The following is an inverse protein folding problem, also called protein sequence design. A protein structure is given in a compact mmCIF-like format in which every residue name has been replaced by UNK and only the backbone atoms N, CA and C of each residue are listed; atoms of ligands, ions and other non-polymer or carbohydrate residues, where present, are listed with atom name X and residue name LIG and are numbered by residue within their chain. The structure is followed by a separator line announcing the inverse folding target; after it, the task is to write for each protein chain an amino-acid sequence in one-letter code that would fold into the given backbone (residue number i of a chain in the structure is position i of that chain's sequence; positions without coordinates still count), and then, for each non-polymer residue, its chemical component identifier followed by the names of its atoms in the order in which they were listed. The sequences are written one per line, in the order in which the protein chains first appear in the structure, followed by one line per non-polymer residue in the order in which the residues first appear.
data_IF_928463817358
#
_entry.id   IF_928463817358
#
_cell.length_a   1.000
_cell.length_b   1.000
_cell.length_c   1.000
_cell.angle_alpha   90.00
_cell.angle_beta   90.00
_cell.angle_gamma   90.00
#
_symmetry.space_group_name_H-M   'P 1'
#
loop_
_entity.id
_entity.type
_entity.pdbx_description
1 polymer ?
#
# COMPACT_ATOMS: atom_id res chain seq x y z
N UNK A 1 -39.32 77.94 10.44
CA UNK A 1 -37.56 78.80 10.23
C UNK A 1 -36.33 77.18 10.48
N UNK A 2 -36.94 76.29 9.12
CA UNK A 2 -36.36 75.27 9.00
C UNK A 2 -34.26 75.64 8.77
N UNK A 3 -33.64 75.05 9.35
CA UNK A 3 -32.57 74.56 7.88
C UNK A 3 -32.21 72.97 7.63
N UNK A 4 -31.98 73.17 6.01
CA UNK A 4 -30.87 72.49 5.18
C UNK A 4 -30.47 71.06 5.49
N UNK A 5 -30.84 70.10 5.18
CA UNK A 5 -29.99 68.72 5.08
C UNK A 5 -29.09 68.45 4.16
N UNK A 6 -27.95 68.21 4.87
CA UNK A 6 -26.68 67.88 4.01
C UNK A 6 -26.71 66.74 3.88
N UNK A 7 -26.81 65.62 2.99
CA UNK A 7 -27.22 64.42 1.86
C UNK A 7 -25.41 64.12 1.94
N UNK A 8 -24.42 63.48 2.58
CA UNK A 8 -22.85 63.10 2.37
C UNK A 8 -23.59 61.36 2.00
N UNK A 9 -23.47 60.96 0.33
CA UNK A 9 -23.76 59.78 0.39
C UNK A 9 -22.22 58.70 0.32
N UNK A 10 -22.12 58.34 1.61
CA UNK A 10 -21.15 57.41 1.30
C UNK A 10 -21.12 55.89 0.61
N UNK A 11 -20.57 55.94 -0.71
CA UNK A 11 -20.38 54.21 -1.31
C UNK A 11 -19.80 53.64 -0.90
N UNK A 12 -20.70 52.87 0.30
CA UNK A 12 -19.65 51.79 1.11
C UNK A 12 -19.13 50.44 -0.16
N UNK A 13 -18.15 49.97 -0.84
CA UNK A 13 -17.65 49.19 -1.62
C UNK A 13 -18.01 47.71 -0.27
N UNK A 14 -18.85 47.21 -0.66
CA UNK A 14 -19.13 45.86 -0.60
C UNK A 14 -18.03 44.66 -0.51
N UNK A 15 -17.33 44.52 0.18
CA UNK A 15 -15.87 43.65 -0.53
C UNK A 15 -16.59 41.91 -0.32
N UNK A 16 -17.12 41.38 -1.23
CA UNK A 16 -17.53 40.16 -1.29
C UNK A 16 -16.48 39.73 -0.32
N UNK A 17 -16.50 38.31 0.94
CA UNK A 17 -15.91 37.89 1.97
C UNK A 17 -15.37 37.03 0.92
N UNK A 18 -13.88 36.84 0.91
CA UNK A 18 -13.03 35.74 0.54
C UNK A 18 -13.45 34.53 0.50
N UNK A 19 -13.71 34.05 -0.75
CA UNK A 19 -14.68 32.52 -1.11
C UNK A 19 -13.79 31.56 -0.03
N UNK A 20 -14.05 31.10 0.85
CA UNK A 20 -13.88 29.47 1.39
C UNK A 20 -13.09 28.67 0.44
N UNK A 21 -11.76 28.42 1.01
CA UNK A 21 -11.61 27.34 0.23
C UNK A 21 -12.22 26.09 -0.15
N UNK A 22 -12.40 25.87 -1.22
CA UNK A 22 -13.41 24.55 -1.52
C UNK A 22 -12.87 23.34 -0.44
N UNK A 23 -13.74 22.72 -0.18
CA UNK A 23 -13.52 21.25 0.39
C UNK A 23 -12.68 19.96 0.04
N UNK A 24 -12.32 19.92 -1.51
CA UNK A 24 -11.73 18.94 -2.07
C UNK A 24 -10.04 18.87 -1.94
N UNK A 25 -9.57 17.92 -1.74
CA UNK A 25 -7.92 17.76 -1.58
C UNK A 25 -7.58 18.80 -2.80
N UNK A 26 -6.04 19.18 -3.29
CA UNK A 26 -5.58 19.83 -4.25
C UNK A 26 -5.49 19.03 -4.77
N UNK A 27 -4.64 18.20 -5.32
CA UNK A 27 -4.31 16.92 -6.27
C UNK A 27 -5.92 16.13 -6.44
N UNK A 28 -6.67 16.23 -6.12
CA UNK A 28 -8.19 15.99 -6.83
C UNK A 28 -9.11 16.87 -7.11
N UNK A 29 -8.53 18.22 -7.16
CA UNK A 29 -8.63 19.37 -7.83
C UNK A 29 -8.11 19.15 -9.20
N UNK A 30 -6.90 18.95 -9.07
CA UNK A 30 -6.19 18.94 -10.96
C UNK A 30 -6.96 17.76 -11.18
N UNK A 31 -7.35 16.60 -10.99
CA UNK A 31 -7.63 15.32 -11.94
C UNK A 31 -9.18 15.70 -12.33
N UNK A 32 -9.84 16.78 -11.96
CA UNK A 32 -11.00 17.26 -11.62
C UNK A 32 -11.29 18.18 -12.68
N UNK A 33 -10.05 19.18 -12.94
CA UNK A 33 -10.13 20.45 -13.52
C UNK A 33 -10.05 20.42 -14.65
N UNK A 34 -10.61 21.26 -15.93
CA UNK A 34 -10.14 21.50 -17.07
C UNK A 34 -9.15 22.18 -17.64
N UNK A 35 -7.55 21.63 -17.19
CA UNK A 35 -6.27 22.22 -18.00
C UNK A 35 -5.81 22.38 -18.53
N UNK A 36 -5.75 23.70 -19.69
CA UNK A 36 -4.77 23.40 -20.58
C UNK A 36 -3.23 23.01 -20.47
N UNK A 37 -2.69 22.89 -21.74
CA UNK A 37 -1.41 21.83 -22.12
C UNK A 37 -0.09 23.08 -21.38
N UNK A 38 0.04 24.20 -20.93
CA UNK A 38 0.53 24.82 -19.81
C UNK A 38 0.17 24.71 -18.67
N UNK A 39 -0.77 24.79 -18.15
CA UNK A 39 -1.85 24.32 -16.78
C UNK A 39 -1.74 22.57 -16.47
N UNK A 40 -1.39 21.77 -17.08
CA UNK A 40 -0.96 20.41 -17.35
C UNK A 40 0.44 20.58 -16.73
N UNK A 41 1.49 20.95 -17.66
CA UNK A 41 2.67 21.19 -17.21
C UNK A 41 2.53 21.66 -15.59
N UNK A 42 2.17 22.79 -14.84
CA UNK A 42 2.25 23.54 -13.76
C UNK A 42 1.42 22.30 -12.83
N UNK A 43 0.37 21.28 -12.97
CA UNK A 43 0.19 20.00 -12.12
C UNK A 43 0.83 19.13 -12.16
N UNK A 44 1.64 18.59 -12.88
CA UNK A 44 2.82 17.31 -13.43
C UNK A 44 3.85 17.89 -11.99
N UNK A 45 4.09 18.91 -12.28
CA UNK A 45 5.15 19.82 -11.45
C UNK A 45 4.63 19.84 -10.24
N UNK A 46 3.53 20.73 -9.77
CA UNK A 46 2.87 19.79 -7.82
C UNK A 46 3.07 18.41 -7.90
N UNK A 47 2.25 17.66 -8.96
CA UNK A 47 2.07 16.25 -8.20
C UNK A 47 3.04 15.33 -8.35
N UNK A 48 4.68 15.70 -8.91
CA UNK A 48 5.87 15.27 -8.36
C UNK A 48 6.70 15.48 -7.35
N UNK A 49 6.00 17.16 -7.64
CA UNK A 49 7.50 17.96 -6.31
C UNK A 49 6.45 18.50 -5.25
N UNK A 50 5.18 17.68 -4.59
CA UNK A 50 4.89 17.79 -3.58
C UNK A 50 5.81 16.86 -2.46
N UNK A 51 6.06 17.14 -1.14
CA UNK A 51 5.77 18.06 -0.38
C UNK A 51 6.47 19.22 -0.84
N UNK A 52 7.80 19.17 -1.50
CA UNK A 52 8.89 20.61 -1.65
C UNK A 52 8.12 21.71 -2.38
N UNK A 53 7.55 21.50 -3.26
CA UNK A 53 6.62 22.47 -4.14
C UNK A 53 5.84 23.08 -3.59
N UNK A 54 4.99 23.09 -2.44
CA UNK A 54 4.31 24.03 -1.79
C UNK A 54 4.93 24.38 -0.71
N UNK A 55 6.28 25.05 -0.98
CA UNK A 55 7.40 25.46 0.01
C UNK A 55 8.09 26.46 -1.32
N UNK A 56 7.87 26.29 -2.18
CA UNK A 56 8.11 27.66 -3.23
C UNK A 56 8.13 28.81 -3.37
N UNK A 57 8.13 29.84 -3.56
CA UNK A 57 7.48 31.03 -4.10
C UNK A 57 7.04 30.88 -5.47
N UNK A 58 6.31 31.86 -5.65
CA UNK A 58 5.85 32.36 -7.30
C UNK A 58 6.76 31.80 -8.33
N UNK A 59 7.62 32.65 -8.13
CA UNK A 59 9.16 32.72 -9.55
C UNK A 59 9.65 31.76 -9.60
N UNK A 60 9.89 30.72 -8.14
CA UNK A 60 10.69 29.45 -8.27
C UNK A 60 9.76 28.49 -8.98
N UNK A 61 8.14 27.85 -8.73
CA UNK A 61 7.67 27.54 -9.50
C UNK A 61 7.29 27.55 -11.12
N UNK A 62 7.17 29.18 -11.31
CA UNK A 62 7.61 29.71 -12.94
C UNK A 62 8.80 29.29 -13.35
N UNK A 63 9.85 29.15 -12.40
CA UNK A 63 11.23 28.83 -13.70
C UNK A 63 11.50 27.21 -13.08
N UNK A 64 10.97 26.62 -12.23
CA UNK A 64 10.36 25.16 -12.23
C UNK A 64 9.99 24.51 -13.37
N UNK A 65 8.80 24.83 -13.97
CA UNK A 65 8.26 24.30 -14.90
C UNK A 65 8.47 25.35 -16.24
N UNK A 66 8.64 26.41 -16.31
CA UNK A 66 9.06 27.09 -17.60
C UNK A 66 7.85 27.94 -18.44
N UNK A 67 6.89 28.44 -17.28
CA UNK A 67 5.94 29.08 -17.79
C UNK A 67 5.65 30.70 -16.87
N UNK A 68 4.65 31.38 -17.29
CA UNK A 68 4.52 32.45 -16.98
C UNK A 68 3.72 32.74 -15.67
N UNK A 69 4.27 34.33 -14.46
CA UNK A 69 2.98 34.16 -13.60
C UNK A 69 1.76 33.98 -13.88
N UNK A 70 1.16 34.49 -15.04
CA UNK A 70 0.16 34.60 -15.44
C UNK A 70 -0.48 33.38 -15.58
N UNK A 71 0.17 32.06 -16.23
CA UNK A 71 -0.30 31.06 -16.58
C UNK A 71 -0.39 30.10 -15.06
N UNK A 72 0.27 30.18 -14.16
CA UNK A 72 0.22 29.73 -12.25
C UNK A 72 -0.68 30.38 -12.10
N UNK A 73 -1.09 31.51 -11.66
CA UNK A 73 -2.44 32.42 -11.43
C UNK A 73 -3.40 31.68 -11.77
N UNK A 74 -3.41 31.69 -13.34
CA UNK A 74 -4.62 30.97 -13.97
C UNK A 74 -5.13 29.88 -13.18
N UNK A 75 -3.71 29.11 -13.58
CA UNK A 75 -4.10 27.61 -12.53
C UNK A 75 -4.62 27.52 -11.17
N UNK A 76 -4.02 28.20 -10.53
CA UNK A 76 -4.77 28.57 -9.26
C UNK A 76 -6.05 29.14 -8.77
N UNK A 77 -6.65 30.01 -9.56
CA UNK A 77 -7.67 30.11 -10.01
C UNK A 77 -8.74 29.20 -10.51
N UNK A 78 -8.28 28.25 -11.64
CA UNK A 78 -9.06 27.39 -11.99
C UNK A 78 -9.19 26.48 -11.16
N UNK A 79 -8.15 25.99 -10.11
CA UNK A 79 -8.61 25.17 -9.00
C UNK A 79 -9.61 25.80 -7.82
N UNK A 80 -10.15 27.04 -8.13
CA UNK A 80 -10.59 27.48 -7.00
C UNK A 80 -10.10 28.65 -6.13
N UNK A 81 -9.19 28.60 -6.16
CA UNK A 81 -8.18 29.53 -5.37
C UNK A 81 -8.25 31.12 -5.74
N UNK A 82 -8.36 31.77 -5.07
CA UNK A 82 -8.27 33.64 -5.48
C UNK A 82 -7.24 34.37 -5.96
N UNK A 83 -5.91 33.09 -5.76
CA UNK A 83 -4.26 33.29 -6.32
C UNK A 83 -4.02 32.47 -5.60
N UNK A 84 -2.56 32.37 -6.68
CA UNK A 84 -0.87 31.95 -6.14
C UNK A 84 -1.01 31.98 -4.51
N UNK A 85 -1.11 32.98 -4.00
CA UNK A 85 -0.78 32.73 -2.70
C UNK A 85 -1.72 32.23 -1.80
N UNK A 86 -3.31 32.34 -2.21
CA UNK A 86 -4.04 31.33 -1.76
C UNK A 86 -3.61 30.64 -2.03
N UNK A 87 -3.59 29.68 -2.53
CA UNK A 87 -3.59 28.09 -3.55
C UNK A 87 -2.46 27.69 -2.08
N UNK A 88 -0.86 28.38 -2.46
CA UNK A 88 0.55 28.11 -1.71
C UNK A 88 -0.44 28.22 -0.36
N UNK A 89 -0.82 29.14 0.63
CA UNK A 89 -1.06 28.77 1.86
C UNK A 89 -1.99 27.93 2.37
N UNK A 90 -2.61 27.18 1.59
CA UNK A 90 -3.22 25.88 1.26
C UNK A 90 -2.55 25.09 1.23
N UNK A 91 -1.90 24.64 0.34
CA UNK A 91 -0.73 23.75 0.59
C UNK A 91 0.02 23.65 1.39
N UNK A 92 0.68 24.74 1.65
CA UNK A 92 1.21 24.38 3.33
C UNK A 92 0.63 24.37 4.44
N UNK A 93 -0.39 24.46 4.58
CA UNK A 93 -1.11 24.19 5.38
C UNK A 93 -1.00 23.03 5.44
N UNK A 94 -1.88 22.03 4.52
CA UNK A 94 -1.74 20.63 4.06
C UNK A 94 -0.60 19.63 3.80
N UNK A 95 0.64 20.22 3.62
CA UNK A 95 1.97 19.54 3.99
C UNK A 95 1.85 19.98 5.04
N UNK A 96 2.40 20.80 5.91
CA UNK A 96 2.41 20.87 7.25
C UNK A 96 1.60 19.89 8.26
N UNK A 97 0.26 19.67 7.83
CA UNK A 97 -0.84 18.59 8.23
C UNK A 97 -0.38 17.06 7.94
N UNK A 98 0.56 16.75 6.87
CA UNK A 98 0.26 15.75 6.45
C UNK A 98 2.02 15.32 6.97
N UNK A 99 2.72 16.47 6.99
CA UNK A 99 4.13 16.37 8.16
C UNK A 99 4.08 16.12 9.44
N UNK A 100 3.43 16.30 9.91
CA UNK A 100 2.81 16.86 11.56
C UNK A 100 3.24 15.12 12.04
N UNK A 101 3.87 15.20 13.35
CA UNK A 101 3.92 14.09 14.04
C UNK A 101 2.31 13.83 14.57
N UNK A 102 2.46 12.87 15.42
CA UNK A 102 0.93 12.64 16.30
C UNK A 102 0.99 13.90 17.42
N UNK A 103 2.64 13.69 17.89
CA UNK A 103 2.71 14.96 19.05
C UNK A 103 2.63 15.72 18.69
N UNK A 104 2.54 16.79 16.97
CA UNK A 104 2.20 17.97 16.65
C UNK A 104 0.90 18.18 16.69
N UNK A 105 0.29 17.35 16.59
CA UNK A 105 -1.44 17.79 16.00
C UNK A 105 -1.74 17.44 17.80
N UNK A 106 -1.52 16.89 18.60
CA UNK A 106 -1.61 16.91 19.77
C UNK A 106 -1.58 18.15 20.81
N UNK A 107 -0.93 18.94 20.34
CA UNK A 107 -0.33 20.57 20.39
C UNK A 107 -1.75 21.16 19.94
N UNK A 108 -2.62 21.15 18.92
CA UNK A 108 -3.66 21.64 18.09
C UNK A 108 -4.85 21.35 18.54
N UNK A 109 -5.18 20.17 19.20
CA UNK A 109 -5.96 19.58 19.85
C UNK A 109 -6.24 19.98 21.47
N UNK A 110 -5.47 20.53 21.86
CA UNK A 110 -5.58 21.69 23.33
C UNK A 110 -6.34 22.68 23.54
N UNK A 111 -6.66 23.40 22.03
CA UNK A 111 -7.68 24.40 22.00
C UNK A 111 -9.09 23.79 22.08
N UNK A 112 -9.17 22.36 21.84
CA UNK A 112 -10.45 21.42 21.52
C UNK A 112 -11.44 21.26 23.27
N UNK A 113 -12.17 21.04 23.08
CA UNK A 113 -13.57 21.05 24.27
C UNK A 113 -13.33 19.32 24.81
N UNK A 114 -13.40 19.45 25.57
CA UNK A 114 -12.89 18.21 26.76
C UNK A 114 -14.28 16.93 25.94
N UNK A 115 -14.15 16.32 25.41
CA UNK A 115 -15.10 15.33 24.68
C UNK A 115 -15.08 13.82 25.63
N UNK A 116 -16.60 13.93 26.74
CA UNK A 116 -16.77 12.58 27.03
C UNK A 116 -16.37 11.39 26.44
N UNK A 117 -16.25 10.41 26.94
CA UNK A 117 -15.61 8.95 25.93
C UNK A 117 -16.18 8.53 25.54
N UNK A 118 -17.44 8.61 25.29
CA UNK A 118 -18.80 8.28 25.01
C UNK A 118 -18.92 8.77 23.45
N UNK A 119 -18.65 10.00 23.48
CA UNK A 119 -18.46 11.17 22.32
C UNK A 119 -17.27 10.67 21.74
N UNK A 120 -15.93 10.35 21.81
CA UNK A 120 -15.08 9.88 21.59
C UNK A 120 -15.52 8.83 20.42
N UNK A 121 -15.55 7.39 20.99
CA UNK A 121 -15.92 6.69 20.05
C UNK A 121 -16.66 6.74 18.77
N UNK A 122 -17.98 7.65 19.45
CA UNK A 122 -18.99 7.66 18.55
C UNK A 122 -18.42 8.67 17.27
N UNK A 123 -17.74 9.98 17.76
CA UNK A 123 -16.99 10.69 16.45
C UNK A 123 -15.97 9.60 15.75
N UNK A 124 -15.30 8.81 16.35
CA UNK A 124 -14.06 7.64 15.81
C UNK A 124 -14.93 6.89 14.97
N UNK A 125 -16.26 6.47 14.84
CA UNK A 125 -17.28 5.63 14.38
C UNK A 125 -17.35 6.06 12.98
N UNK A 126 -17.93 7.63 13.00
CA UNK A 126 -17.90 8.54 12.27
C UNK A 126 -17.26 9.26 11.17
N UNK A 127 -16.31 9.19 11.65
CA UNK A 127 -15.14 9.23 11.00
C UNK A 127 -14.48 7.78 10.05
N UNK A 128 -14.37 6.64 10.47
CA UNK A 128 -14.19 5.37 10.30
C UNK A 128 -15.49 5.46 8.73
N UNK A 129 -16.85 5.58 9.06
CA UNK A 129 -17.44 5.60 7.89
C UNK A 129 -17.85 6.17 6.89
N UNK A 130 -16.92 7.68 7.18
CA UNK A 130 -16.90 8.69 6.35
C UNK A 130 -15.62 8.45 5.13
N UNK A 131 -14.42 7.64 5.92
CA UNK A 131 -13.44 6.91 5.49
C UNK A 131 -13.99 6.17 4.29
N UNK A 132 -14.85 4.63 4.69
CA UNK A 132 -15.09 3.61 3.80
C UNK A 132 -16.28 4.31 2.92
N UNK A 133 -17.10 4.96 3.33
CA UNK A 133 -17.81 5.66 1.89
C UNK A 133 -17.21 6.54 0.70
N UNK A 134 -15.87 7.19 1.35
CA UNK A 134 -15.24 8.01 0.47
C UNK A 134 -14.18 6.79 -0.18
N UNK A 135 -13.86 5.86 0.48
CA UNK A 135 -12.68 4.61 -0.43
C UNK A 135 -13.37 4.25 -1.25
N UNK A 136 -14.76 3.69 -1.00
CA UNK A 136 -15.52 2.93 -1.98
C UNK A 136 -15.85 3.49 -3.42
N UNK A 137 -15.99 5.54 -3.58
CA UNK A 137 -16.14 5.77 -4.75
C UNK A 137 -14.46 6.12 -5.28
N UNK A 138 -13.42 5.94 -4.36
CA UNK A 138 -12.07 6.13 -4.83
C UNK A 138 -11.32 5.04 -5.29
N UNK A 139 -11.62 3.69 -5.06
CA UNK A 139 -10.76 2.44 -5.66
C UNK A 139 -11.66 2.81 -7.03
N UNK A 140 -10.31 1.91 -7.93
CA UNK A 140 -11.12 1.49 -9.49
C UNK A 140 -11.39 0.49 -9.16
N UNK A 141 -12.32 0.01 -9.61
CA UNK A 141 -12.89 -1.30 -10.06
C UNK A 141 -11.64 -2.04 -10.50
N UNK A 142 -10.90 -1.81 -11.72
CA UNK A 142 -10.75 -2.42 -12.60
C UNK A 142 -8.93 -2.68 -11.70
N UNK A 143 -8.54 -2.27 -11.36
CA UNK A 143 -6.84 -2.08 -10.21
C UNK A 143 -7.72 -3.05 -9.26
N UNK A 144 -8.99 -2.70 -8.44
CA UNK A 144 -9.58 -4.19 -7.48
C UNK A 144 -9.32 -5.29 -7.61
N UNK A 145 -10.05 -5.52 -9.01
CA UNK A 145 -10.09 -6.73 -9.71
C UNK A 145 -8.46 -7.26 -10.24
N UNK A 146 -7.96 -6.47 -10.67
CA UNK A 146 -6.45 -7.30 -10.75
C UNK A 146 -5.39 -7.55 -9.77
N UNK A 147 -5.58 -6.53 -8.61
CA UNK A 147 -5.53 -6.91 -7.72
C UNK A 147 -5.43 -8.06 -6.95
N UNK A 148 -6.84 -8.88 -6.99
CA UNK A 148 -7.43 -10.04 -6.64
C UNK A 148 -6.87 -11.19 -7.21
N UNK A 149 -6.53 -10.96 -8.94
CA UNK A 149 -5.97 -11.84 -9.26
C UNK A 149 -4.42 -12.01 -9.26
N UNK A 150 -3.62 -11.08 -8.64
CA UNK A 150 -2.46 -11.15 -8.98
C UNK A 150 -2.85 -11.79 -7.08
N UNK A 151 -2.98 -11.91 -6.30
CA UNK A 151 -2.96 -12.11 -5.10
C UNK A 151 -3.42 -13.17 -4.86
N UNK A 152 -4.50 -13.82 -5.55
CA UNK A 152 -4.94 -15.23 -5.99
C UNK A 152 -3.62 -16.21 -6.55
N UNK A 153 -2.88 -15.72 -7.44
CA UNK A 153 -1.81 -16.34 -8.44
C UNK A 153 -1.35 -17.15 -7.29
N UNK A 154 -1.46 -18.61 -6.75
CA UNK A 154 -0.57 -19.30 -6.04
C UNK A 154 0.52 -19.90 -6.48
N UNK A 155 0.88 -19.86 -8.43
CA UNK A 155 1.95 -19.78 -8.95
C UNK A 155 3.19 -19.17 -8.91
N UNK A 156 2.73 -17.75 -8.09
CA UNK A 156 3.37 -16.48 -7.97
C UNK A 156 3.96 -15.96 -6.59
N UNK A 157 5.11 -16.32 -6.21
CA UNK A 157 5.44 -15.40 -5.04
C UNK A 157 4.86 -14.21 -4.87
N UNK A 158 4.60 -14.19 -3.75
CA UNK A 158 3.64 -12.80 -3.27
C UNK A 158 4.49 -11.94 -1.96
N UNK A 159 5.15 -10.92 -2.11
CA UNK A 159 6.06 -10.42 -1.23
C UNK A 159 4.89 -9.03 -0.73
N UNK A 160 4.91 -9.20 0.56
CA UNK A 160 3.98 -7.84 1.58
C UNK A 160 5.02 -7.28 2.08
N UNK A 161 5.26 -6.17 1.79
CA UNK A 161 6.06 -4.98 2.05
C UNK A 161 5.39 -3.71 2.70
N UNK A 162 5.39 -3.29 4.23
CA UNK A 162 5.42 -1.87 4.65
C UNK A 162 6.13 -1.67 5.41
N UNK A 163 6.01 -0.37 6.18
CA UNK A 163 6.65 0.56 7.42
C UNK A 163 5.61 1.20 8.52
N UNK A 164 5.88 1.21 9.57
CA UNK A 164 5.42 2.21 10.67
C UNK A 164 3.64 1.60 10.41
N UNK A 165 2.50 2.05 10.52
CA UNK A 165 1.24 1.63 10.44
C UNK A 165 0.75 0.62 9.02
N UNK A 166 1.26 0.64 8.59
CA UNK A 166 1.20 -0.35 7.42
C UNK A 166 1.69 -1.76 7.72
N UNK A 167 2.56 -1.68 8.58
CA UNK A 167 3.35 -3.08 8.49
C UNK A 167 2.23 -4.33 9.70
N UNK A 168 1.40 -3.60 10.60
CA UNK A 168 0.77 -4.39 11.40
C UNK A 168 -0.10 -4.72 10.80
N UNK A 169 -1.11 -4.10 9.06
CA UNK A 169 -2.02 -4.34 8.60
C UNK A 169 -1.45 -5.59 7.75
N UNK A 170 -0.45 -5.15 7.08
CA UNK A 170 0.26 -6.55 6.05
C UNK A 170 0.21 -7.71 6.83
N UNK A 171 0.80 -7.67 8.33
CA UNK A 171 1.02 -8.64 8.97
C UNK A 171 0.00 -9.18 9.05
N UNK A 172 -1.51 -8.87 9.56
CA UNK A 172 -2.58 -9.21 10.13
C UNK A 172 -3.28 -9.95 8.20
N UNK A 173 -2.94 -9.26 7.51
CA UNK A 173 -3.82 -9.68 6.23
C UNK A 173 -3.16 -10.74 5.45
N UNK A 174 -1.03 -11.14 5.62
CA UNK A 174 -0.32 -12.17 5.82
C UNK A 174 -0.64 -13.77 6.70
N UNK A 175 -1.02 -13.03 7.64
CA UNK A 175 -1.59 -14.47 8.68
C UNK A 175 -2.99 -15.23 8.39
N UNK A 176 -4.13 -14.06 7.97
CA UNK A 176 -5.76 -14.25 7.24
C UNK A 176 -4.92 -15.28 5.82
N UNK A 177 -4.28 -14.64 4.73
CA UNK A 177 -4.00 -15.30 3.52
C UNK A 177 -2.71 -16.55 3.71
N UNK A 178 -2.49 -16.60 4.72
CA UNK A 178 -1.37 -18.10 4.44
C UNK A 178 -2.66 -19.50 4.82
N UNK A 179 -3.91 -18.94 5.16
CA UNK A 179 -5.32 -20.54 4.97
C UNK A 179 -5.34 -20.56 3.82
N UNK A 180 -5.38 -19.24 2.55
CA UNK A 180 -5.88 -19.58 1.11
C UNK A 180 -4.60 -19.78 0.52
N UNK A 181 -3.81 -19.75 0.39
CA UNK A 181 -2.42 -19.95 -0.13
C UNK A 181 -1.34 -20.12 -0.07
N UNK A 182 -0.09 -20.27 -0.29
CA UNK A 182 1.16 -20.91 -0.27
C UNK A 182 2.35 -19.52 -0.71
N UNK A 183 3.62 -19.97 -0.61
CA UNK A 183 4.26 -18.52 -1.39
C UNK A 183 4.27 -17.20 -0.75
N UNK A 184 4.03 -16.67 0.03
CA UNK A 184 3.62 -15.53 0.84
C UNK A 184 4.65 -15.40 1.57
N UNK A 185 5.76 -14.44 1.49
CA UNK A 185 6.46 -13.57 2.15
C UNK A 185 6.36 -12.09 2.65
N UNK A 186 6.60 -11.90 4.17
CA UNK A 186 6.20 -10.65 4.39
C UNK A 186 7.31 -10.37 5.24
N UNK A 187 7.65 -9.09 4.64
CA UNK A 187 9.24 -8.02 4.52
C UNK A 187 9.40 -7.91 6.05
N UNK A 188 9.40 -8.64 6.54
CA UNK A 188 9.81 -7.89 8.33
C UNK A 188 11.03 -7.81 8.98
N UNK A 189 11.00 -7.13 9.59
CA UNK A 189 12.74 -6.35 10.27
C UNK A 189 13.78 -5.66 9.24
N UNK A 190 14.91 -4.88 9.73
CA UNK A 190 15.62 -4.30 9.36
C UNK A 190 16.20 -5.25 7.98
N UNK A 191 17.12 -6.31 8.84
CA UNK A 191 18.20 -6.80 8.17
C UNK A 191 17.25 -8.07 6.92
N UNK A 192 16.39 -8.57 7.96
CA UNK A 192 15.64 -9.91 6.98
C UNK A 192 14.82 -8.57 5.78
N UNK A 193 14.28 -7.41 5.77
CA UNK A 193 13.84 -7.35 4.50
C UNK A 193 14.59 -7.07 3.04
N UNK A 194 15.95 -6.74 3.41
CA UNK A 194 16.92 -7.06 2.24
C UNK A 194 16.94 -8.52 1.56
N UNK A 195 17.60 -9.22 2.38
CA UNK A 195 17.34 -10.80 2.44
C UNK A 195 16.08 -10.94 1.26
N UNK A 196 15.38 -10.85 2.18
CA UNK A 196 13.69 -11.62 1.39
C UNK A 196 13.44 -10.64 0.18
N UNK A 197 13.82 -9.85 0.25
CA UNK A 197 13.63 -8.80 -1.31
C UNK A 197 14.54 -9.15 -2.30
N UNK A 198 15.91 -10.03 -2.18
CA UNK A 198 16.36 -10.08 -2.94
C UNK A 198 16.23 -11.50 -3.73
N UNK A 199 15.09 -12.50 -3.29
CA UNK A 199 14.54 -13.39 -3.92
C UNK A 199 13.38 -13.04 -5.32
N UNK A 200 13.28 -11.42 -5.18
CA UNK A 200 12.11 -10.81 -6.13
C UNK A 200 12.72 -11.09 -7.40
N UNK A 201 11.71 -11.40 -8.25
CA UNK A 201 12.08 -11.91 -9.95
C UNK A 201 10.51 -11.35 -10.94
N UNK A 202 10.73 -11.38 -11.77
CA UNK A 202 9.88 -11.32 -12.73
C UNK A 202 8.28 -11.73 -12.57
N UNK A 203 9.05 -13.51 -12.20
CA UNK A 203 7.37 -14.38 -11.30
C UNK A 203 6.49 -13.52 -10.58
N UNK A 204 7.22 -13.00 -9.39
CA UNK A 204 7.01 -12.24 -8.58
C UNK A 204 6.27 -11.13 -8.42
N UNK A 205 4.97 -11.34 -7.56
CA UNK A 205 3.75 -10.18 -7.06
C UNK A 205 5.25 -9.71 -5.41
N UNK A 206 4.27 -7.78 -5.80
CA UNK A 206 4.95 -7.24 -4.82
C UNK A 206 3.65 -6.41 -4.10
N UNK A 207 3.09 -6.70 -2.85
CA UNK A 207 2.23 -6.01 -2.61
C UNK A 207 2.53 -4.99 -1.34
N UNK A 208 3.12 -3.54 -1.53
CA UNK A 208 3.57 -2.51 -0.94
C UNK A 208 2.36 -2.11 -0.14
N UNK A 209 2.28 -1.17 1.31
CA UNK A 209 1.47 -0.20 1.53
C UNK A 209 2.59 0.70 2.25
N UNK A 210 1.63 1.74 1.79
CA UNK A 210 2.07 3.17 2.55
C UNK A 210 1.08 4.94 3.26
N UNK A 211 1.23 5.24 3.95
CA UNK A 211 0.31 5.97 4.63
C UNK A 211 1.29 7.06 4.83
N UNK A 212 -0.10 8.31 4.25
CA UNK A 212 0.63 9.80 4.93
C UNK A 212 1.80 10.34 4.16
N UNK A 213 2.74 9.34 4.06
CA UNK A 213 4.27 9.54 3.93
C UNK A 213 4.81 8.95 2.41
N UNK A 214 5.57 8.89 2.21
CA UNK A 214 6.29 8.42 1.26
C UNK A 214 7.71 7.28 1.90
N UNK A 215 7.84 6.86 2.70
CA UNK A 215 9.23 5.82 3.25
C UNK A 215 10.12 5.04 2.29
N UNK A 216 10.97 5.68 2.88
CA UNK A 216 12.39 5.07 1.65
C UNK A 216 12.21 3.56 1.49
N UNK A 217 11.93 2.91 2.53
CA UNK A 217 12.04 1.61 2.20
C UNK A 217 10.86 1.28 1.40
N UNK A 218 9.73 1.44 1.26
CA UNK A 218 9.21 1.57 0.67
C UNK A 218 9.16 1.57 -0.80
N UNK A 219 9.69 2.67 -1.18
CA UNK A 219 10.02 3.38 -2.35
C UNK A 219 11.08 2.57 -3.25
N UNK A 220 12.17 1.99 -2.23
CA UNK A 220 13.23 1.10 -2.39
C UNK A 220 12.66 -0.47 -2.59
N UNK A 221 11.83 -0.86 -1.79
CA UNK A 221 10.76 -1.92 -2.74
C UNK A 221 9.94 -1.70 -4.44
N UNK A 222 9.19 -1.07 -4.27
CA UNK A 222 8.75 -0.23 -5.74
C UNK A 222 9.94 -0.44 -6.64
N UNK A 223 10.95 0.19 -6.32
CA UNK A 223 11.77 0.26 -7.32
C UNK A 223 12.73 -0.92 -7.89
N UNK A 224 12.94 -1.72 -6.50
CA UNK A 224 13.41 -2.65 -6.96
C UNK A 224 12.73 -3.81 -8.16
N UNK A 225 11.01 -3.93 -7.21
CA UNK A 225 10.16 -5.04 -8.53
C UNK A 225 10.39 -4.47 -9.63
N UNK A 226 10.00 -2.98 -9.86
CA UNK A 226 10.02 -2.34 -11.25
C UNK A 226 11.43 -2.84 -11.96
N UNK A 227 12.85 -2.76 -11.24
CA UNK A 227 14.12 -3.42 -12.12
C UNK A 227 14.04 -4.89 -12.34
N UNK A 228 13.35 -5.42 -11.52
CA UNK A 228 13.35 -7.20 -11.50
C UNK A 228 12.05 -7.31 -12.46
N UNK A 229 11.18 -6.48 -13.06
CA UNK A 229 10.24 -7.00 -13.75
C UNK A 229 9.33 -7.64 -12.54
N UNK A 230 8.86 -7.57 -11.77
CA UNK A 230 7.70 -8.28 -10.81
C UNK A 230 6.63 -7.09 -11.10
N UNK A 231 5.71 -7.56 -11.14
CA UNK A 231 4.25 -6.80 -10.97
C UNK A 231 4.24 -6.26 -9.60
N UNK A 232 3.74 -5.39 -9.41
CA UNK A 232 3.63 -4.43 -7.99
C UNK A 232 2.37 -3.85 -7.88
N UNK A 233 1.38 -3.75 -6.38
CA UNK A 233 0.40 -3.50 -6.08
C UNK A 233 0.76 -2.53 -4.79
N UNK A 234 0.59 -1.12 -4.98
CA UNK A 234 0.78 -0.23 -3.68
C UNK A 234 -0.80 0.31 -3.33
N UNK A 235 -1.19 0.04 -1.74
CA UNK A 235 -2.15 -0.48 -1.30
C UNK A 235 -2.18 1.70 -0.54
N UNK A 236 -2.72 2.40 -0.95
CA UNK A 236 -2.10 3.77 0.04
C UNK A 236 -3.59 4.62 -0.01
N UNK A 237 -3.12 5.35 0.93
CA UNK A 237 -4.03 6.75 1.12
C UNK A 237 -3.49 8.17 0.23
N UNK A 238 -2.76 7.85 -0.99
CA UNK A 238 -2.46 9.17 -1.75
C UNK A 238 -2.19 8.47 -3.50
N UNK A 239 -2.92 9.42 -4.03
CA UNK A 239 -3.00 9.17 -5.78
C UNK A 239 -1.38 9.37 -6.22
N UNK A 240 -1.27 10.44 -5.62
CA UNK A 240 -0.23 11.34 -6.19
C UNK A 240 0.91 11.24 -5.09
N UNK A 241 2.26 11.32 -6.08
CA UNK A 241 3.36 11.81 -5.22
C UNK A 241 4.77 10.64 -5.78
N UNK A 242 5.37 10.54 -4.85
CA UNK A 242 6.71 9.38 -5.75
C UNK A 242 6.73 7.90 -5.29
N UNK A 243 5.22 7.30 -4.96
CA UNK A 243 5.57 6.13 -4.80
C UNK A 243 4.00 5.47 -5.97
N UNK A 244 3.12 6.67 -6.09
CA UNK A 244 2.40 6.05 -7.27
C UNK A 244 2.88 5.29 -8.46
N UNK A 245 3.93 6.63 -8.81
CA UNK A 245 3.84 6.33 -10.81
C UNK A 245 5.21 5.19 -10.51
N UNK A 246 5.52 4.18 -9.45
CA UNK A 246 6.37 3.20 -9.48
C UNK A 246 5.43 1.93 -9.58
N UNK A 247 4.23 2.15 -8.81
CA UNK A 247 3.26 0.50 -8.96
C UNK A 247 2.56 0.38 -10.56
N UNK A 248 2.12 -0.63 -10.58
CA UNK A 248 1.24 -1.00 -11.60
C UNK A 248 0.08 -1.31 -11.30
N UNK A 249 -0.31 -1.45 -10.25
CA UNK A 249 -1.64 -1.31 -9.69
C UNK A 249 -1.49 -0.63 -8.19
N UNK A 250 -2.78 0.37 -8.69
CA UNK A 250 -2.74 1.01 -7.17
C UNK A 250 -4.34 1.10 -6.65
N UNK A 251 -4.19 0.45 -5.17
CA UNK A 251 -5.11 0.94 -4.36
C UNK A 251 -5.48 1.75 -3.43
N UNK A 252 -6.42 3.07 -3.39
CA UNK A 252 -6.11 4.01 -2.71
C UNK A 252 -6.84 4.05 -2.46
N UNK A 253 -7.07 4.43 -0.75
CA UNK A 253 -7.83 4.27 0.32
C UNK A 253 -8.18 5.78 0.49
N UNK A 254 -9.38 6.36 0.79
CA UNK A 254 -9.78 7.41 1.23
C UNK A 254 -9.49 7.79 2.89
N UNK A 255 -8.68 8.75 3.37
CA UNK A 255 -9.11 9.22 5.10
C UNK A 255 -9.53 10.67 5.22
N UNK A 256 -10.77 11.50 4.94
CA UNK A 256 -11.23 12.32 5.24
C UNK A 256 -11.04 13.60 6.44
N UNK A 257 -10.60 12.95 7.15
CA UNK A 257 -10.71 13.29 8.93
C UNK A 257 -9.29 14.08 8.58
N UNK A 258 -9.44 15.16 8.83
CA UNK A 258 -8.11 16.20 8.87
C UNK A 258 -8.30 16.84 10.65
N UNK A 259 -9.63 16.65 11.39
CA UNK A 259 -8.93 17.27 12.82
C UNK A 259 -8.91 15.35 13.70
N UNK A 260 -8.65 14.50 13.24
CA UNK A 260 -7.97 13.42 14.12
C UNK A 260 -6.26 13.28 14.41
N UNK A 261 -6.07 13.21 15.60
CA UNK A 261 -4.76 12.77 15.87
C UNK A 261 -4.03 11.63 15.34
N UNK A 262 -4.88 10.37 15.10
CA UNK A 262 -4.59 9.66 14.60
C UNK A 262 -5.90 9.58 13.20
N UNK A 263 -5.23 9.37 12.55
CA UNK A 263 -5.85 8.99 10.81
C UNK A 263 -6.39 7.36 11.32
N UNK A 264 -7.64 7.19 10.85
CA UNK A 264 -7.95 5.90 10.51
C UNK A 264 -7.66 4.99 9.51
N UNK A 265 -7.20 3.44 10.01
CA UNK A 265 -7.20 3.03 9.07
C UNK A 265 -8.34 1.33 8.77
N UNK A 266 -9.62 2.62 8.65
CA UNK A 266 -10.68 1.01 8.95
C UNK A 266 -10.83 0.70 7.23
N UNK A 267 -11.12 1.84 6.40
CA UNK A 267 -10.96 1.11 4.82
C UNK A 267 -9.91 0.75 4.20
N UNK A 268 -8.58 0.77 4.70
CA UNK A 268 -7.78 0.12 4.52
C UNK A 268 -7.96 -1.26 4.76
N UNK A 269 -8.00 -2.18 6.02
CA UNK A 269 -8.57 -3.06 6.44
C UNK A 269 -9.54 -3.60 5.54
N UNK A 270 -10.54 -2.82 5.29
CA UNK A 270 -12.01 -3.55 4.56
C UNK A 270 -11.53 -3.95 3.61
N UNK A 271 -10.02 -3.07 2.76
CA UNK A 271 -9.70 -3.68 1.25
C UNK A 271 -8.58 -4.74 1.23
N UNK A 272 -8.43 -4.84 2.30
CA UNK A 272 -7.39 -6.19 2.56
C UNK A 272 -8.33 -7.56 3.31
N UNK A 273 -9.35 -7.21 3.50
CA UNK A 273 -10.18 -8.03 4.05
C UNK A 273 -11.02 -8.75 2.76
N UNK A 274 -11.46 -7.37 1.86
CA UNK A 274 -12.18 -8.00 0.61
C UNK A 274 -11.15 -8.60 -0.42
N UNK A 275 -9.46 -8.14 -0.12
CA UNK A 275 -8.83 -9.20 -0.78
C UNK A 275 -8.66 -10.53 -1.02
N UNK A 276 -8.77 -11.01 1.07
CA UNK A 276 -9.25 -12.06 1.21
C UNK A 276 -10.54 -12.79 0.96
N UNK A 277 -11.58 -12.29 0.80
CA UNK A 277 -12.29 -12.68 0.38
C UNK A 277 -12.23 -12.97 -1.49
N UNK A 278 -11.77 -12.15 -1.99
CA UNK A 278 -12.11 -12.15 -3.49
C UNK A 278 -10.98 -13.65 -3.28
N UNK A 279 -9.90 -13.53 -3.05
CA UNK A 279 -8.62 -15.12 -3.12
C UNK A 279 -9.63 -16.20 -2.86
N UNK A 280 -10.11 -16.29 -1.62
CA UNK A 280 -11.22 -17.09 -1.68
C UNK A 280 -12.48 -17.59 -2.27
N UNK A 281 -12.82 -16.57 -3.00
CA UNK A 281 -13.65 -16.85 -4.32
C UNK A 281 -13.26 -17.49 -5.31
N UNK A 282 -12.06 -16.99 -5.64
CA UNK A 282 -10.90 -17.89 -6.82
C UNK A 282 -10.87 -18.63 -6.55
N UNK A 283 -10.13 -19.42 -5.21
CA UNK A 283 -10.01 -20.33 -5.25
C UNK A 283 -11.24 -21.44 -4.74
N UNK A 284 -12.63 -21.15 -4.78
CA UNK A 284 -13.55 -22.03 -4.60
C UNK A 284 -13.87 -22.23 -5.90
N UNK A 285 -14.03 -21.31 -7.55
CA UNK A 285 -13.84 -21.87 -8.91
C UNK A 285 -13.48 -22.63 -8.86
N UNK A 286 -11.61 -22.82 -8.79
CA UNK A 286 -11.27 -23.94 -8.96
C UNK A 286 -10.97 -25.19 -8.62
N UNK A 287 -11.29 -26.08 -9.56
CA UNK A 287 -11.74 -27.35 -8.56
C UNK A 287 -9.74 -27.93 -8.68
N UNK A 288 -9.10 -27.44 -8.76
CA UNK A 288 -7.86 -28.05 -7.53
C UNK A 288 -8.26 -27.76 -6.31
N UNK A 289 -8.59 -26.70 -6.06
CA UNK A 289 -8.99 -26.43 -4.39
C UNK A 289 -9.41 -27.58 -3.94
N UNK A 290 -10.74 -27.87 -4.46
CA UNK A 290 -11.01 -28.91 -3.35
C UNK A 290 -11.03 -29.98 -3.25
N UNK A 291 -9.34 -30.90 -3.63
CA UNK A 291 -8.74 -31.99 -3.75
C UNK A 291 -7.62 -31.52 -2.70
N UNK A 292 -7.17 -29.92 -2.58
CA UNK A 292 -5.88 -29.81 -1.86
C UNK A 292 -6.84 -29.06 -0.10
N UNK A 293 -7.95 -28.88 -0.14
CA UNK A 293 -8.70 -28.80 0.93
C UNK A 293 -9.09 -29.97 1.64
N UNK A 294 -9.62 -31.56 1.03
CA UNK A 294 -9.25 -32.59 1.62
C UNK A 294 -8.03 -32.98 2.49
N UNK A 295 -7.20 -32.55 2.23
CA UNK A 295 -5.55 -32.42 3.42
C UNK A 295 -6.32 -31.66 4.72
N UNK A 296 -7.17 -32.24 5.41
CA UNK A 296 -7.30 -32.26 6.98
C UNK A 296 -6.69 -30.89 7.31
N UNK A 297 -7.24 -29.78 7.90
CA UNK A 297 -6.42 -29.13 9.06
C UNK A 297 -6.03 -29.77 9.83
N UNK A 298 -4.65 -29.98 9.95
CA UNK A 298 -3.55 -30.43 10.94
C UNK A 298 -4.10 -30.71 12.39
N UNK A 299 -4.78 -31.63 12.83
CA UNK A 299 -5.31 -31.81 14.19
C UNK A 299 -4.43 -31.24 15.50
N UNK A 300 -3.19 -30.23 15.05
CA UNK A 300 -2.15 -29.73 15.68
C UNK A 300 -3.02 -28.46 15.90
N UNK A 301 -3.65 -27.73 15.27
CA UNK A 301 -4.95 -26.53 15.35
C UNK A 301 -5.57 -25.90 16.47
N UNK A 302 -6.58 -27.39 16.42
CA UNK A 302 -7.66 -27.56 17.27
C UNK A 302 -7.23 -27.67 18.26
N UNK A 303 -6.02 -28.11 18.73
CA UNK A 303 -5.18 -28.77 19.92
C UNK A 303 -4.60 -27.17 20.62
N UNK A 304 -4.37 -26.51 19.94
CA UNK A 304 -3.64 -25.49 20.37
C UNK A 304 -4.18 -24.17 20.63
N UNK A 305 -5.54 -24.33 20.15
CA UNK A 305 -6.86 -23.68 20.34
C UNK A 305 -8.19 -24.14 21.84
N UNK A 306 -7.93 -25.44 21.60
CA UNK A 306 -8.92 -26.16 22.43
C UNK A 306 -8.31 -26.39 23.53
N UNK A 307 -7.17 -26.75 24.27
CA UNK A 307 -5.90 -27.28 25.35
C UNK A 307 -6.32 -26.05 26.01
N UNK A 308 -7.33 -25.94 26.95
CA UNK A 308 -7.35 -25.07 28.49
C UNK A 308 -6.31 -24.44 29.14
N UNK A 309 -5.53 -24.89 28.76
CA UNK A 309 -4.00 -24.70 29.77
C UNK A 309 -3.29 -23.21 29.08
N UNK A 310 -3.94 -22.31 29.58
CA UNK A 310 -3.99 -20.53 28.95
C UNK A 310 -2.31 -20.78 29.00
N UNK A 311 -1.33 -20.77 28.92
CA UNK A 311 0.19 -20.01 29.09
C UNK A 311 0.96 -20.29 27.57
N UNK A 312 0.90 -21.24 26.68
CA UNK A 312 1.73 -21.01 25.94
C UNK A 312 1.25 -21.30 24.20
N UNK A 313 0.08 -20.48 24.03
CA UNK A 313 -0.61 -20.20 23.00
C UNK A 313 -0.17 -19.56 21.91
N UNK A 314 0.51 -17.99 22.24
CA UNK A 314 0.47 -17.33 21.32
C UNK A 314 2.23 -17.39 20.19
N UNK A 315 3.33 -17.15 21.25
CA UNK A 315 4.05 -18.14 20.75
C UNK A 315 4.74 -19.58 20.35
N UNK A 316 3.90 -20.58 20.47
CA UNK A 316 4.07 -21.79 20.28
C UNK A 316 3.50 -21.55 18.28
N UNK A 317 2.64 -20.94 17.97
CA UNK A 317 1.71 -21.43 16.70
C UNK A 317 2.91 -20.39 15.82
N UNK A 318 3.55 -19.44 16.46
CA UNK A 318 4.45 -18.95 15.46
C UNK A 318 5.75 -19.93 14.81
N UNK A 319 6.11 -20.41 16.26
CA UNK A 319 7.42 -21.14 16.11
C UNK A 319 6.73 -22.34 14.62
N UNK A 320 5.74 -23.19 15.39
CA UNK A 320 5.05 -24.11 14.40
C UNK A 320 5.16 -24.46 13.53
N UNK A 321 4.42 -23.01 12.87
CA UNK A 321 4.05 -22.51 11.73
C UNK A 321 5.57 -22.53 10.58
N UNK A 322 6.75 -21.75 11.22
CA UNK A 322 7.61 -21.46 10.92
C UNK A 322 8.50 -22.57 11.05
N UNK A 323 9.05 -23.77 11.83
CA UNK A 323 9.42 -24.80 11.83
C UNK A 323 9.08 -25.58 11.27
N UNK A 324 7.33 -25.75 10.52
CA UNK A 324 7.00 -26.63 9.45
C UNK A 324 7.53 -26.52 8.09
N UNK A 325 7.69 -24.82 7.93
CA UNK A 325 7.85 -24.18 6.29
C UNK A 325 9.37 -24.24 6.15
N UNK A 326 9.89 -24.67 7.35
CA UNK A 326 11.72 -24.96 7.14
C UNK A 326 11.71 -26.00 7.00
N UNK A 327 11.21 -26.99 7.26
CA UNK A 327 11.06 -28.40 7.30
C UNK A 327 10.73 -28.92 5.87
N UNK A 328 10.15 -28.46 5.56
CA UNK A 328 9.60 -28.19 4.03
C UNK A 328 10.07 -28.30 3.04
N UNK A 329 10.90 -26.87 3.37
CA UNK A 329 11.73 -26.05 2.37
C UNK A 329 13.13 -26.67 2.38
N UNK A 330 13.56 -27.57 4.03
CA UNK A 330 14.87 -28.19 3.88
C UNK A 330 14.86 -29.29 3.19
N UNK A 331 13.47 -30.46 3.04
CA UNK A 331 13.20 -31.26 2.65
C UNK A 331 13.18 -31.41 1.05
N UNK A 332 12.33 -29.89 0.76
CA UNK A 332 12.81 -29.94 -0.89
C UNK A 332 13.76 -29.67 -1.20
N UNK A 333 14.70 -29.36 -0.55
CA UNK A 333 16.01 -28.46 -1.11
C UNK A 333 17.13 -30.20 -0.93
N UNK A 334 16.57 -30.98 0.46
CA UNK A 334 17.76 -32.29 0.49
C UNK A 334 16.91 -33.12 -1.03
N UNK A 335 15.98 -33.11 -1.14
CA UNK A 335 15.34 -34.08 -2.34
C UNK A 335 16.11 -33.74 -3.49
N UNK A 336 15.92 -31.61 -3.80
CA UNK A 336 16.41 -31.52 -4.95
C UNK A 336 18.52 -31.86 -5.17
N UNK A 337 18.45 -31.40 -3.86
CA UNK A 337 20.28 -31.54 -4.13
C UNK A 337 21.11 -33.37 -3.49
N UNK A 338 19.98 -34.56 -3.54
CA UNK A 338 19.91 -35.23 -3.56
C UNK A 338 20.86 -35.74 -4.69
N UNK A 339 22.31 -36.79 -4.37
CA UNK A 339 22.99 -37.36 -5.60
C UNK A 339 21.86 -38.03 -6.62
N UNK A 340 21.51 -38.23 -7.97
CA UNK A 340 21.00 -38.55 -8.93
C UNK A 340 21.19 -40.60 -8.52
N UNK A 341 20.82 -41.07 -8.09
CA UNK A 341 21.48 -42.43 -8.20
C UNK A 341 21.73 -42.77 -9.48
N UNK A 342 23.52 -43.25 -9.93
CA UNK A 342 23.83 -43.94 -11.26
C UNK A 342 22.67 -44.97 -10.73
N UNK A 343 22.46 -45.67 -12.33
CA UNK A 343 21.56 -46.87 -12.62
C UNK A 343 22.98 -47.68 -12.14
N UNK A 344 22.41 -49.22 -11.82
CA UNK A 344 23.99 -50.02 -11.88
C UNK A 344 24.19 -50.75 -12.64
N UNK A 345 25.61 -50.52 -12.81
CA UNK A 345 26.53 -50.98 -13.83
C UNK A 345 26.21 -52.20 -14.05
N UNK A 346 25.65 -52.30 -15.35
CA UNK A 346 26.20 -54.42 -15.32
C UNK A 346 27.39 -54.68 -15.32
N UNK A 347 27.31 -55.39 -14.43
CA UNK A 347 28.67 -56.54 -14.22
C UNK A 347 29.21 -57.10 -15.55
N UNK A 348 29.75 -56.95 -16.34
CA UNK A 348 30.67 -57.98 -16.68
C UNK A 348 30.93 -59.18 -16.62
N UNK A 349 30.55 -59.91 -16.85
CA UNK A 349 30.98 -61.27 -16.27
C UNK A 349 32.38 -61.36 -17.25
N UNK A 350 33.67 -61.71 -16.82
CA UNK A 350 34.77 -61.94 -17.14
C UNK A 350 34.60 -63.45 -18.10
N UNK A 351 35.11 -62.98 -19.23
CA UNK A 351 35.29 -64.35 -19.89
C UNK A 351 36.19 -65.06 -19.84
N UNK A 352 36.05 -66.18 -19.46
CA UNK A 352 36.36 -67.43 -19.31
C UNK A 352 37.78 -68.05 -19.93
N UNK A 353 38.82 -68.22 -20.25
CA UNK A 353 40.01 -68.55 -21.02
C UNK A 353 39.99 -69.60 -21.30
N UNK A 354 39.59 -69.98 -22.94
CA UNK A 354 39.45 -71.24 -23.94
C UNK A 354 40.88 -72.38 -23.56
N UNK A 355 40.43 -73.63 -22.48
CA UNK A 355 41.57 -74.52 -22.85
C UNK A 355 42.15 -75.09 -24.27
N UNK A 356 43.58 -75.03 -24.14
CA UNK A 356 44.09 -75.62 -25.45
C UNK A 356 43.78 -76.88 -25.67
N UNK A 357 43.39 -77.74 -26.61
CA UNK A 357 43.13 -78.81 -26.76
C UNK A 357 44.84 -79.54 -27.54
N UNK A 358 44.72 -80.54 -26.78
CA UNK A 358 46.21 -81.37 -27.02
C UNK A 358 45.68 -82.17 -27.87
N UNK A 359 46.36 -82.53 -29.46
CA UNK A 359 46.70 -83.40 -30.09
C UNK A 359 47.94 -84.07 -29.81
N UNK A 360 48.04 -85.40 -29.13
CA UNK A 360 49.22 -86.09 -29.62
C UNK A 360 49.17 -86.94 -30.45
N UNK A 361 50.03 -88.09 -31.13
CA UNK A 361 50.19 -88.58 -32.68
C UNK A 361 49.23 -89.70 -32.91
#
# INVERSE_FOLDING_TARGET
MEPHTGSTSSTGSTGTPPAEPPDAPFLDRIASADLTARERDVARFYENSLPGAALLNLEEVCRGVGVSSATVARFARKLGYADFRAMSRSLRAGVRQDLSLPVDRLRWLDDGEDRAPESVLAHRVHLAQASLSASLTSIDEAAFARACDLVADDDRPLYLGAVASGQPLLHHFCLLLAYLRTGVTLLDGTDRWAHAAAGIDADSVVLAAAFDRSPAPVKALLRLARRREATSILLTNRRTGPLPPLADVLLTTTSPAQDAMFRTRAATLVVLEALLDAVAAHLRRDRHFRTRSAVTPSTSYENVYLDGSGQHSAQAVTFLSHSHRIRQATDTLARRLAPRRRPPQREEHPCQPSRPSSRTP
#
